data_IF_726272446644
#
_entry.id   IF_726272446644
#
_cell.length_a   1.000
_cell.length_b   1.000
_cell.length_c   1.000
_cell.angle_alpha   90.00
_cell.angle_beta   90.00
_cell.angle_gamma   90.00
#
_symmetry.space_group_name_H-M   'P 1'
#
loop_
_entity.id
_entity.type
_entity.pdbx_description
1 polymer ?
#
# COMPACT_ATOMS: atom_id res chain seq x y z
N UNK A 1 -25.36 -16.46 -31.55
CA UNK A 1 -24.83 -15.14 -30.90
C UNK A 1 -23.85 -15.14 -29.83
N UNK A 2 -22.42 -15.05 -30.00
CA UNK A 2 -21.79 -14.94 -28.89
C UNK A 2 -21.88 -13.72 -27.64
N UNK A 3 -22.64 -13.71 -26.45
CA UNK A 3 -22.68 -12.81 -26.11
C UNK A 3 -20.97 -12.61 -25.28
N UNK A 4 -20.62 -11.15 -26.17
CA UNK A 4 -19.32 -10.66 -25.29
C UNK A 4 -19.34 -10.38 -24.04
N UNK A 5 -19.08 -10.89 -22.68
CA UNK A 5 -19.31 -9.88 -21.56
C UNK A 5 -18.27 -9.26 -22.11
N UNK A 6 -18.32 -8.10 -21.67
CA UNK A 6 -17.41 -6.56 -21.66
C UNK A 6 -17.13 -7.23 -20.17
N UNK A 7 -15.58 -7.59 -19.50
CA UNK A 7 -15.38 -7.39 -17.71
C UNK A 7 -15.25 -5.92 -17.91
N UNK A 8 -16.09 -5.47 -17.12
CA UNK A 8 -16.52 -4.11 -16.64
C UNK A 8 -14.94 -3.94 -15.94
N UNK A 9 -14.13 -2.81 -16.81
CA UNK A 9 -12.82 -2.01 -15.93
C UNK A 9 -13.49 -1.68 -14.74
N UNK A 10 -12.14 -2.12 -14.01
CA UNK A 10 -12.53 -1.96 -12.49
C UNK A 10 -12.37 0.14 -12.17
N UNK A 11 -13.47 0.25 -11.59
CA UNK A 11 -13.85 1.67 -11.32
C UNK A 11 -12.73 2.36 -10.38
N UNK A 12 -11.36 2.39 -10.97
CA UNK A 12 -10.76 2.84 -9.73
C UNK A 12 -10.38 4.65 -9.32
N UNK A 13 -10.98 5.43 -10.11
CA UNK A 13 -11.90 6.64 -9.85
C UNK A 13 -12.77 6.69 -8.55
N UNK A 14 -13.98 5.48 -8.17
CA UNK A 14 -14.54 5.75 -7.30
C UNK A 14 -13.79 5.47 -6.10
N UNK A 15 -13.11 4.28 -5.81
CA UNK A 15 -11.83 4.23 -5.04
C UNK A 15 -11.19 5.34 -4.70
N UNK A 16 -10.68 5.69 -5.69
CA UNK A 16 -9.97 6.95 -5.13
C UNK A 16 -11.15 8.39 -4.50
N UNK A 17 -12.10 8.47 -4.99
CA UNK A 17 -13.06 9.51 -4.61
C UNK A 17 -13.13 8.46 -3.13
N UNK A 18 -13.85 8.00 -2.54
CA UNK A 18 -13.79 7.25 -1.33
C UNK A 18 -12.53 6.83 -0.42
N UNK A 19 -11.49 6.63 -1.05
CA UNK A 19 -10.00 6.88 -0.30
C UNK A 19 -10.18 8.23 0.51
N UNK A 20 -10.35 9.15 -0.66
CA UNK A 20 -9.76 10.95 -0.47
C UNK A 20 -11.07 11.09 0.81
N UNK A 21 -12.46 10.67 0.67
CA UNK A 21 -13.77 11.08 1.91
C UNK A 21 -12.96 11.00 3.25
N UNK A 22 -12.66 9.33 3.08
CA UNK A 22 -11.52 8.74 4.73
C UNK A 22 -10.49 9.51 5.24
N UNK A 23 -10.11 10.64 3.98
CA UNK A 23 -8.84 11.16 4.18
C UNK A 23 -9.68 12.61 4.88
N UNK A 24 -9.98 12.81 4.02
CA UNK A 24 -11.19 14.64 4.61
C UNK A 24 -11.16 14.80 5.94
N UNK A 25 -11.88 13.25 6.36
CA UNK A 25 -12.51 13.30 7.94
C UNK A 25 -11.34 12.86 9.29
N UNK A 26 -10.02 12.91 8.25
CA UNK A 26 -8.81 12.84 9.31
C UNK A 26 -8.75 11.16 9.85
N UNK A 27 -9.72 10.11 9.05
CA UNK A 27 -9.22 9.01 9.80
C UNK A 27 -8.03 8.59 9.64
N UNK A 28 -7.72 7.81 10.28
CA UNK A 28 -6.88 6.52 10.35
C UNK A 28 -6.71 5.76 9.41
N UNK A 29 -6.06 5.50 8.46
CA UNK A 29 -5.91 4.32 7.33
C UNK A 29 -4.92 3.00 7.80
N UNK A 30 -5.91 1.62 7.26
CA UNK A 30 -4.91 0.52 7.51
C UNK A 30 -4.78 -0.35 6.25
N UNK A 31 -3.75 -0.22 5.70
CA UNK A 31 -3.30 -0.36 3.94
C UNK A 31 -2.42 -1.51 4.23
N UNK A 32 -3.39 -2.59 3.14
CA UNK A 32 -2.16 -4.07 3.36
C UNK A 32 -1.85 -3.71 1.32
N UNK A 33 -0.88 -3.74 1.37
CA UNK A 33 -0.41 -3.74 -0.06
C UNK A 33 0.28 -5.05 -0.60
N UNK A 34 -0.23 -5.45 -1.57
CA UNK A 34 0.24 -6.85 -2.27
C UNK A 34 -0.53 -6.97 -3.58
N UNK A 35 0.52 -6.13 -4.70
CA UNK A 35 0.19 -6.02 -5.74
C UNK A 35 -0.78 -4.65 -5.81
N UNK A 36 -2.23 -4.43 -5.43
CA UNK A 36 -2.59 -3.41 -5.47
C UNK A 36 -2.64 -3.08 -3.57
N UNK A 37 -3.54 -1.67 -3.22
CA UNK A 37 -3.28 -1.22 -1.64
C UNK A 37 -5.16 -2.00 -1.45
N UNK A 38 -4.76 -2.29 -0.39
CA UNK A 38 -6.38 -3.04 0.04
C UNK A 38 -6.70 -1.41 0.97
N UNK A 39 -7.15 -0.75 1.38
CA UNK A 39 -7.29 0.18 2.25
C UNK A 39 -8.70 -0.21 3.53
N UNK A 40 -8.83 0.36 4.01
CA UNK A 40 -9.52 -0.18 5.55
C UNK A 40 -9.57 1.52 6.68
N UNK A 41 -10.41 1.95 7.37
CA UNK A 41 -10.43 2.62 8.31
C UNK A 41 -11.47 2.17 9.15
N UNK A 42 -11.84 3.01 10.52
CA UNK A 42 -12.86 2.93 11.42
C UNK A 42 -14.15 2.67 10.94
N UNK A 43 -14.89 1.66 10.44
CA UNK A 43 -16.55 1.82 9.91
C UNK A 43 -16.16 1.50 8.38
N UNK A 44 -14.90 1.40 7.55
CA UNK A 44 -15.07 1.21 6.26
C UNK A 44 -13.85 0.10 6.33
N UNK A 45 -14.20 -0.86 5.25
CA UNK A 45 -13.11 -2.27 4.98
C UNK A 45 -13.15 -2.30 3.27
N UNK A 46 -12.31 -3.20 3.26
CA UNK A 46 -11.90 -3.52 1.65
C UNK A 46 -11.94 -2.54 0.49
N UNK A 47 -11.87 -0.96 0.92
CA UNK A 47 -11.39 -0.30 -0.21
C UNK A 47 -10.43 -1.02 -1.22
N UNK A 48 -10.76 -1.71 -1.97
CA UNK A 48 -9.57 -1.89 -3.36
C UNK A 48 -8.92 -0.85 -3.99
N UNK A 49 -7.84 -0.62 -4.25
CA UNK A 49 -7.43 0.87 -4.39
C UNK A 49 -5.80 0.42 -5.66
N UNK A 50 -6.12 0.50 -7.11
CA UNK A 50 -5.01 -0.06 -7.84
C UNK A 50 -3.66 1.49 -7.80
N UNK A 51 -2.36 1.58 -7.42
CA UNK A 51 -1.58 2.29 -6.89
C UNK A 51 -1.03 2.43 -8.35
N UNK A 52 -0.40 3.76 -8.58
CA UNK A 52 0.59 4.14 -9.23
C UNK A 52 1.23 5.54 -8.83
N UNK A 53 2.62 5.69 -9.36
CA UNK A 53 3.49 6.40 -8.83
C UNK A 53 2.41 7.82 -7.63
N UNK A 54 1.83 8.34 -8.78
CA UNK A 54 1.29 9.60 -8.03
C UNK A 54 0.37 9.11 -6.91
N UNK A 55 -0.47 8.30 -6.77
CA UNK A 55 -1.58 7.73 -5.99
C UNK A 55 -0.53 6.70 -4.91
N UNK A 56 0.25 6.49 -4.85
CA UNK A 56 1.34 6.13 -3.92
C UNK A 56 1.84 6.78 -3.07
N UNK A 57 2.54 8.29 -3.81
CA UNK A 57 3.13 9.45 -3.09
C UNK A 57 2.03 10.46 -2.60
N UNK A 58 0.71 10.18 -3.15
CA UNK A 58 -0.56 11.03 -2.38
C UNK A 58 -1.11 10.22 -1.48
N UNK A 59 -0.51 8.98 -1.00
CA UNK A 59 -1.10 8.14 0.36
C UNK A 59 0.31 8.58 1.23
N UNK A 60 1.37 8.25 0.78
CA UNK A 60 2.25 8.47 1.57
C UNK A 60 2.28 9.84 2.90
N UNK A 61 2.34 10.85 1.68
CA UNK A 61 2.00 12.13 2.14
C UNK A 61 0.82 12.17 3.35
N UNK A 62 -0.56 12.11 2.99
CA UNK A 62 -1.51 11.69 4.26
C UNK A 62 -1.02 10.52 5.24
N UNK A 63 -0.50 9.94 5.16
CA UNK A 63 -0.16 9.22 6.14
C UNK A 63 1.18 9.98 7.17
N UNK A 64 2.11 10.51 6.76
CA UNK A 64 2.75 11.81 7.31
C UNK A 64 2.25 12.52 7.55
N UNK A 65 1.25 13.39 6.99
CA UNK A 65 1.36 14.78 7.49
C UNK A 65 -0.44 14.81 7.97
N UNK A 66 -1.47 13.84 7.00
CA UNK A 66 -2.59 14.20 7.29
C UNK A 66 -3.31 15.34 5.83
N UNK A 67 -2.65 15.42 4.57
CA UNK A 67 -3.16 16.33 4.34
C UNK A 67 -3.31 15.43 3.26
N UNK A 68 -5.03 15.55 2.53
CA UNK A 68 -5.58 14.69 1.72
C UNK A 68 -5.57 15.46 0.45
N UNK A 69 -4.95 16.40 -0.11
CA UNK A 69 -5.00 17.10 -1.03
C UNK A 69 -4.46 16.19 -2.06
N UNK A 70 -4.84 15.66 -3.26
CA UNK A 70 -4.17 15.07 -4.25
C UNK A 70 -3.69 15.52 -5.63
N UNK A 71 -3.73 16.80 -5.87
CA UNK A 71 -2.94 17.32 -6.76
C UNK A 71 -3.34 17.33 -8.09
N UNK A 72 -4.47 16.61 -8.54
CA UNK A 72 -4.96 16.17 -9.95
C UNK A 72 -3.94 14.57 -9.67
N UNK A 73 -3.97 14.20 -8.88
CA UNK A 73 -3.79 12.50 -8.87
C UNK A 73 -4.75 11.65 -10.07
N UNK A 74 -4.02 10.81 -11.10
CA UNK A 74 -4.91 10.59 -12.20
C UNK A 74 -4.63 8.64 -12.15
N UNK A 75 -5.89 8.02 -10.93
CA UNK A 75 -5.74 7.12 -10.57
C UNK A 75 -5.68 6.20 -11.47
N UNK A 76 -6.23 6.18 -12.51
CA UNK A 76 -6.65 4.96 -13.44
C UNK A 76 -5.10 5.18 -14.75
N UNK A 77 -4.68 6.19 -14.47
CA UNK A 77 -3.03 6.42 -15.35
C UNK A 77 -2.48 5.12 -14.68
N UNK A 78 -1.48 4.68 -16.51
CA UNK A 78 -0.32 3.59 -16.02
C UNK A 78 1.26 4.39 -16.19
N UNK A 79 2.13 3.67 -15.65
CA UNK A 79 1.74 2.07 -15.08
C UNK A 79 1.17 2.29 -13.40
N UNK A 80 0.43 0.96 -13.24
CA UNK A 80 0.11 0.61 -12.03
C UNK A 80 1.60 -0.10 -11.63
N UNK A 81 1.73 0.40 -10.28
CA UNK A 81 2.51 -0.21 -9.02
C UNK A 81 2.37 -1.66 -9.04
N UNK A 82 3.02 -2.82 -9.72
CA UNK A 82 2.92 -3.85 -9.51
C UNK A 82 3.58 -4.66 -8.41
N UNK A 83 3.27 -5.92 -7.59
CA UNK A 83 3.67 -6.45 -6.70
C UNK A 83 5.14 -6.52 -7.40
N UNK A 84 5.42 -6.96 -8.16
CA UNK A 84 6.76 -7.27 -8.52
C UNK A 84 7.92 -5.94 -8.04
N UNK A 85 7.43 -4.62 -7.53
CA UNK A 85 7.61 -3.67 -7.11
C UNK A 85 8.24 -3.32 -5.47
N UNK A 86 7.15 -4.02 -5.14
CA UNK A 86 6.91 -4.26 -4.00
C UNK A 86 8.05 -4.41 -3.07
N UNK A 87 9.03 -4.81 -3.05
CA UNK A 87 10.17 -4.72 -2.61
C UNK A 87 11.10 -3.45 -2.53
N UNK A 88 11.38 -2.56 -3.80
CA UNK A 88 11.61 -1.50 -3.87
C UNK A 88 10.78 -0.62 -3.02
N UNK A 89 9.54 -0.77 -2.90
CA UNK A 89 8.99 0.42 -1.99
C UNK A 89 9.32 0.39 -0.80
N UNK A 90 9.56 -0.86 -0.37
CA UNK A 90 9.29 -1.22 1.09
C UNK A 90 10.92 -0.94 1.49
N UNK A 91 12.42 -1.41 0.88
CA UNK A 91 13.43 -0.73 0.65
C UNK A 91 13.10 0.75 0.71
N UNK A 92 12.56 1.50 -0.30
CA UNK A 92 12.07 2.89 -0.50
C UNK A 92 12.13 3.49 0.94
N UNK A 93 11.24 2.92 1.72
CA UNK A 93 10.36 3.23 3.14
C UNK A 93 11.80 3.22 3.54
N UNK A 94 12.42 2.64 4.02
CA UNK A 94 13.41 2.16 4.54
C UNK A 94 14.70 2.88 4.31
N UNK A 95 15.09 3.05 3.37
CA UNK A 95 16.03 4.42 2.82
C UNK A 95 15.82 5.56 3.27
N UNK A 96 14.35 5.90 3.19
CA UNK A 96 14.14 7.27 3.34
C UNK A 96 13.39 7.56 5.22
N UNK A 97 14.37 6.29 6.06
CA UNK A 97 13.82 6.39 7.73
C UNK A 97 12.72 6.50 8.12
N UNK A 98 11.58 6.09 7.31
CA UNK A 98 10.19 5.36 7.62
C UNK A 98 10.09 4.40 9.31
N UNK A 99 9.12 4.45 10.11
CA UNK A 99 9.47 3.39 10.50
C UNK A 99 8.43 2.21 10.43
N UNK A 100 9.82 1.54 9.73
CA UNK A 100 9.10 -0.15 9.32
C UNK A 100 9.58 -0.84 10.08
N UNK A 101 9.29 -2.08 10.84
CA UNK A 101 9.05 -3.05 11.38
C UNK A 101 9.01 -4.19 11.34
N UNK A 102 9.54 -5.46 11.35
CA UNK A 102 9.42 -6.85 11.13
C UNK A 102 8.13 -7.23 12.05
N UNK A 103 7.13 -8.12 11.48
CA UNK A 103 6.37 -8.58 12.53
C UNK A 103 6.64 -9.86 12.72
N UNK A 104 7.22 -9.79 14.11
CA UNK A 104 7.63 -11.36 15.09
C UNK A 104 6.30 -12.44 14.32
N UNK A 105 7.02 -13.18 14.08
CA UNK A 105 6.14 -14.39 14.00
C UNK A 105 6.88 -15.79 14.70
N UNK A 106 5.68 -16.42 15.37
CA UNK A 106 6.25 -17.48 16.81
C UNK A 106 6.56 -18.78 16.04
N UNK A 107 6.53 -18.48 14.47
CA UNK A 107 7.11 -19.83 13.61
C UNK A 107 7.59 -19.53 12.68
N UNK A 108 8.69 -20.20 12.53
CA UNK A 108 9.43 -19.72 10.90
C UNK A 108 8.90 -20.23 9.49
N UNK A 109 7.43 -20.91 9.84
CA UNK A 109 7.33 -21.72 8.61
C UNK A 109 6.83 -20.76 7.00
N UNK A 110 6.31 -19.61 7.40
CA UNK A 110 5.66 -18.77 6.48
C UNK A 110 6.87 -18.53 5.26
N UNK A 111 6.04 -18.96 3.80
CA UNK A 111 7.09 -18.15 2.44
C UNK A 111 7.16 -16.65 2.79
N UNK A 112 7.01 -16.15 3.61
CA UNK A 112 6.84 -14.15 3.32
C UNK A 112 7.19 -14.39 4.72
N UNK A 113 7.53 -12.52 4.41
CA UNK A 113 8.43 -11.87 5.55
C UNK A 113 6.75 -10.64 5.46
N UNK A 114 6.78 -10.75 7.18
CA UNK A 114 5.24 -9.64 6.95
C UNK A 114 6.32 -8.22 7.99
N UNK A 115 5.73 -7.27 7.17
CA UNK A 115 6.52 -6.33 7.54
C UNK A 115 4.85 -4.93 8.26
N UNK A 116 5.66 -4.11 8.85
CA UNK A 116 4.29 -3.07 9.21
C UNK A 116 5.02 -1.36 9.57
N UNK A 117 5.01 -0.63 8.48
CA UNK A 117 4.81 0.67 8.60
C UNK A 117 3.80 1.70 9.35
N UNK A 118 4.40 2.41 10.39
CA UNK A 118 4.40 3.09 11.20
C UNK A 118 4.21 4.75 10.80
N UNK A 119 2.72 4.84 10.57
CA UNK A 119 2.33 6.68 10.37
C UNK A 119 1.69 7.17 11.23
N UNK A 120 1.49 8.48 11.40
CA UNK A 120 0.06 8.96 12.31
C UNK A 120 -0.30 9.17 12.01
N UNK A 121 -1.54 9.13 10.48
CA UNK A 121 -2.60 8.93 9.87
C UNK A 121 -2.92 7.16 9.54
N UNK A 122 -2.03 6.49 9.40
CA UNK A 122 -2.52 5.23 9.14
C UNK A 122 -1.19 4.06 9.81
N UNK A 123 -0.72 3.18 8.72
CA UNK A 123 -0.15 1.68 9.06
C UNK A 123 -0.35 1.09 7.58
N UNK A 124 0.48 0.72 7.25
CA UNK A 124 0.87 -0.09 6.13
C UNK A 124 1.48 -1.28 6.69
N UNK A 125 0.92 -2.90 5.83
CA UNK A 125 1.10 -3.40 6.09
C UNK A 125 1.84 -4.37 4.77
N UNK A 126 2.84 -4.83 4.88
CA UNK A 126 3.39 -5.64 3.43
C UNK A 126 3.56 -6.65 3.76
N UNK A 127 3.08 -7.89 2.96
CA UNK A 127 3.88 -9.55 3.04
C UNK A 127 4.70 -9.86 1.62
N UNK A 128 5.94 -9.75 1.57
CA UNK A 128 7.25 -10.25 0.85
C UNK A 128 7.35 -11.12 1.40
N UNK A 129 7.77 -12.08 -0.49
CA UNK A 129 7.81 -13.44 -0.57
C UNK A 129 9.72 -13.21 0.02
N UNK A 130 9.71 -14.61 0.67
CA UNK A 130 11.33 -14.69 1.53
C UNK A 130 12.06 -15.13 0.27
N UNK A 131 13.09 -14.17 0.37
CA UNK A 131 14.25 -14.47 -0.32
C UNK A 131 15.65 -14.06 0.58
N UNK A 132 16.24 -15.04 -0.05
CA UNK A 132 17.80 -14.75 0.81
C UNK A 132 18.46 -13.63 1.10
N UNK A 133 18.46 -12.44 -0.02
CA UNK A 133 18.80 -11.51 -0.54
C UNK A 133 18.11 -10.46 0.06
N UNK A 134 16.84 -10.65 0.39
CA UNK A 134 15.97 -9.54 0.76
C UNK A 134 16.06 -9.61 2.19
N UNK A 135 16.38 -10.78 2.77
CA UNK A 135 16.18 -11.13 4.39
C UNK A 135 17.53 -10.53 5.04
N UNK A 136 19.11 -10.92 4.08
CA UNK A 136 20.23 -10.54 4.15
C UNK A 136 20.33 -8.60 3.96
N UNK A 137 19.08 -8.22 2.92
CA UNK A 137 19.11 -6.97 2.86
C UNK A 137 18.92 -6.38 4.42
N UNK A 138 17.45 -6.73 4.66
CA UNK A 138 16.73 -6.25 6.16
C UNK A 138 17.64 -6.21 7.28
N UNK A 139 18.34 -7.62 7.33
CA UNK A 139 19.27 -7.48 8.64
C UNK A 139 20.37 -6.66 8.32
N UNK A 140 21.07 -6.18 7.63
CA UNK A 140 21.89 -5.29 7.35
C UNK A 140 21.15 -3.75 7.53
N UNK A 141 20.33 -3.87 7.57
CA UNK A 141 19.31 -2.37 8.14
C UNK A 141 19.45 -2.87 9.56
N UNK A 142 19.30 -3.57 10.15
CA UNK A 142 18.71 -3.95 11.89
C UNK A 142 17.31 -4.59 12.11
N UNK A 143 16.74 -4.63 10.74
CA UNK A 143 15.47 -5.41 10.95
C UNK A 143 15.27 -6.70 10.76
#
# INVERSE_FOLDING_TARGET
MKQIQFTQAYNNEAAHRQVKLLMKQHKQLYIQVNGEAWISSQGVTGIRYQLNAQGWQWILNYLQTGDYEDFGVFPSRLPKLCSEFQEDVVKGLIEQKYNIARIPFLRETEAYIKLRGLFRFGKLFFSIRRSDEFIDYLNSKGL
#
